data_IF_896773844966
#
_entry.id   IF_896773844966
#
_cell.length_a   1.000
_cell.length_b   1.000
_cell.length_c   1.000
_cell.angle_alpha   90.00
_cell.angle_beta   90.00
_cell.angle_gamma   90.00
#
_symmetry.space_group_name_H-M   'P 1'
#
loop_
_entity.id
_entity.type
_entity.pdbx_description
1 polymer ?
#
# COMPACT_ATOMS: atom_id res chain seq x y z
N UNK A 1 82.51 29.49 17.13
CA UNK A 1 81.17 28.28 17.80
C UNK A 1 80.41 28.26 16.82
N UNK A 2 79.98 27.70 15.90
CA UNK A 2 79.26 26.81 15.25
C UNK A 2 78.10 26.09 15.59
N UNK A 3 77.09 26.33 16.01
CA UNK A 3 75.92 25.09 16.80
C UNK A 3 75.16 24.60 15.68
N UNK A 4 75.61 23.49 15.40
CA UNK A 4 75.04 22.08 14.16
C UNK A 4 73.66 21.89 14.61
N UNK A 5 72.23 22.19 14.23
CA UNK A 5 71.19 21.74 14.46
C UNK A 5 70.49 20.54 13.65
N UNK A 6 70.71 19.52 14.15
CA UNK A 6 70.41 18.25 13.72
C UNK A 6 68.73 18.06 13.86
N UNK A 7 68.62 17.83 12.22
CA UNK A 7 67.18 17.83 11.99
C UNK A 7 67.23 16.17 12.27
N UNK A 8 66.25 15.59 13.01
CA UNK A 8 65.76 14.33 12.52
C UNK A 8 64.20 14.21 12.17
N UNK A 9 64.21 13.82 11.05
CA UNK A 9 63.21 13.25 9.94
C UNK A 9 62.45 12.35 10.44
N UNK A 10 61.30 12.11 11.30
CA UNK A 10 60.42 10.77 11.62
C UNK A 10 59.58 10.27 10.29
N UNK A 11 60.11 9.61 9.88
CA UNK A 11 59.02 8.99 9.10
C UNK A 11 57.78 8.49 9.00
N UNK A 12 56.69 8.70 9.71
CA UNK A 12 55.50 8.11 10.31
C UNK A 12 54.52 7.23 9.22
N UNK A 13 55.38 5.97 8.98
CA UNK A 13 54.52 4.61 8.31
C UNK A 13 52.91 4.70 8.45
N UNK A 14 52.25 5.32 7.64
CA UNK A 14 50.99 5.16 7.71
C UNK A 14 50.23 3.77 7.25
N UNK A 15 50.14 2.99 8.06
CA UNK A 15 49.74 1.23 7.98
C UNK A 15 48.40 2.07 7.50
N UNK A 16 48.05 1.49 6.41
CA UNK A 16 46.56 1.74 6.12
C UNK A 16 45.80 0.65 6.57
N UNK A 17 45.27 0.69 7.46
CA UNK A 17 44.32 -0.29 8.12
C UNK A 17 43.48 -0.17 6.86
N UNK A 18 42.69 -1.25 5.87
CA UNK A 18 41.71 -2.02 5.24
C UNK A 18 40.62 -2.29 6.13
N UNK A 19 40.00 -1.29 6.59
CA UNK A 19 38.41 -2.15 7.16
C UNK A 19 37.74 -2.48 5.99
N UNK A 20 38.12 -3.86 6.35
CA UNK A 20 36.89 -4.56 5.68
C UNK A 20 35.76 -4.08 6.02
N UNK A 21 34.83 -3.69 5.12
CA UNK A 21 33.25 -3.59 5.71
C UNK A 21 32.64 -4.72 6.29
N UNK A 22 32.05 -4.84 7.67
CA UNK A 22 31.52 -6.17 7.73
C UNK A 22 30.48 -6.69 6.84
N UNK A 23 30.44 -7.64 6.42
CA UNK A 23 29.47 -8.28 5.42
C UNK A 23 28.04 -8.44 6.38
N UNK A 24 27.41 -8.10 5.59
CA UNK A 24 25.93 -7.50 5.87
C UNK A 24 25.16 -8.84 6.86
N UNK A 25 25.24 -9.13 7.83
CA UNK A 25 25.01 -10.59 8.27
C UNK A 25 23.73 -10.54 7.81
N UNK A 26 23.49 -11.97 7.36
CA UNK A 26 21.69 -12.44 6.91
C UNK A 26 20.85 -12.49 8.23
N UNK A 27 19.80 -11.72 8.56
CA UNK A 27 19.22 -11.95 9.80
C UNK A 27 18.18 -13.37 9.85
N UNK A 28 18.46 -14.06 9.88
CA UNK A 28 18.12 -15.17 10.10
C UNK A 28 16.83 -15.50 11.03
N UNK A 29 15.54 -15.48 11.26
CA UNK A 29 14.62 -15.44 11.77
C UNK A 29 14.61 -17.23 12.95
N UNK A 30 13.71 -17.23 14.02
CA UNK A 30 13.40 -18.32 14.38
C UNK A 30 12.49 -19.13 13.69
N UNK A 31 11.81 -19.00 12.86
CA UNK A 31 11.08 -19.65 11.75
C UNK A 31 11.80 -20.13 10.63
N UNK A 32 12.75 -19.50 10.31
CA UNK A 32 14.03 -20.46 9.42
C UNK A 32 13.63 -19.61 8.00
N UNK A 33 12.73 -18.10 8.26
CA UNK A 33 13.01 -17.35 7.11
C UNK A 33 14.28 -16.39 7.24
N UNK A 34 14.91 -16.21 5.96
CA UNK A 34 16.66 -15.32 5.63
C UNK A 34 15.93 -14.04 5.40
N UNK A 35 16.08 -13.21 5.84
CA UNK A 35 15.67 -11.98 5.45
C UNK A 35 16.83 -11.46 4.40
N UNK A 36 16.53 -11.10 3.27
CA UNK A 36 17.40 -10.15 2.39
C UNK A 36 17.61 -9.06 2.50
N UNK A 37 16.48 -8.14 2.62
CA UNK A 37 15.74 -7.05 2.82
C UNK A 37 14.47 -6.77 3.49
N UNK A 38 14.27 -5.48 4.30
CA UNK A 38 13.18 -5.17 4.80
C UNK A 38 13.56 -3.64 4.87
N UNK A 39 12.42 -2.88 4.15
CA UNK A 39 12.52 -1.40 4.51
C UNK A 39 11.56 -1.19 5.55
N UNK A 40 12.46 0.45 5.78
CA UNK A 40 11.68 0.92 7.38
C UNK A 40 9.79 1.33 6.60
N UNK A 41 9.48 0.91 7.47
CA UNK A 41 7.88 1.18 8.05
C UNK A 41 7.00 1.40 9.05
N UNK A 42 6.52 2.41 9.17
CA UNK A 42 5.23 2.53 10.36
C UNK A 42 5.22 1.77 11.10
N UNK A 43 4.35 1.20 12.31
CA UNK A 43 3.57 0.67 13.06
C UNK A 43 2.49 -0.32 12.49
N UNK A 44 2.01 -1.28 12.30
CA UNK A 44 1.22 -1.92 11.91
C UNK A 44 -0.01 -1.26 12.85
N UNK A 45 -1.18 -0.81 11.46
CA UNK A 45 -2.52 0.14 12.26
C UNK A 45 -3.06 -1.38 12.05
N UNK A 46 -4.81 -0.90 12.62
CA UNK A 46 -5.80 -1.84 12.78
C UNK A 46 -7.13 -0.61 11.42
N UNK A 47 -7.63 -1.68 10.66
CA UNK A 47 -8.33 -0.77 9.99
C UNK A 47 -9.81 -1.17 10.32
N UNK A 48 -9.78 -2.26 11.62
CA UNK A 48 -11.06 -2.81 12.32
C UNK A 48 -12.01 -3.24 11.24
N UNK A 49 -13.44 -2.65 11.71
CA UNK A 49 -14.46 -3.42 10.82
C UNK A 49 -15.00 -2.12 9.60
N UNK A 50 -13.80 -2.18 8.63
CA UNK A 50 -14.26 -1.08 7.67
C UNK A 50 -13.16 -1.69 6.52
N UNK A 51 -14.13 -1.42 4.81
CA UNK A 51 -13.24 -1.88 3.94
C UNK A 51 -12.26 -0.56 3.23
N UNK A 52 -11.42 -0.41 3.89
CA UNK A 52 -10.58 0.60 4.03
C UNK A 52 -9.46 0.32 3.99
N UNK A 53 -8.80 -0.70 3.69
CA UNK A 53 -7.33 -1.38 3.61
C UNK A 53 -6.63 -0.92 2.08
N UNK A 54 -7.39 -0.33 1.84
CA UNK A 54 -6.79 0.56 0.32
C UNK A 54 -6.04 2.20 0.97
N UNK A 55 -6.96 2.84 1.82
CA UNK A 55 -6.40 4.04 2.61
C UNK A 55 -5.19 3.60 3.71
N UNK A 56 -5.12 2.57 4.65
CA UNK A 56 -3.90 2.08 5.23
C UNK A 56 -3.14 1.77 4.69
N UNK A 57 -3.15 0.86 3.55
CA UNK A 57 -1.81 -0.13 2.62
C UNK A 57 -1.52 1.56 2.11
N UNK A 58 -2.12 2.23 1.14
CA UNK A 58 -0.91 2.84 0.49
C UNK A 58 -0.99 4.72 1.35
N UNK A 59 -1.25 4.90 2.53
CA UNK A 59 -1.07 5.74 3.54
C UNK A 59 0.67 5.13 4.38
N UNK A 60 0.82 4.10 4.43
CA UNK A 60 1.59 3.32 4.90
C UNK A 60 3.07 3.27 3.63
N UNK A 61 2.43 3.74 2.43
CA UNK A 61 3.73 3.48 1.56
C UNK A 61 4.02 4.68 1.52
N UNK A 62 3.23 5.86 1.80
CA UNK A 62 3.36 7.07 2.00
C UNK A 62 4.33 7.78 2.81
N UNK A 63 3.99 7.10 4.11
CA UNK A 63 4.89 7.82 5.25
C UNK A 63 6.29 6.70 5.30
N UNK A 64 6.19 5.30 4.68
CA UNK A 64 7.61 4.80 4.42
C UNK A 64 8.44 5.58 3.43
N UNK A 65 7.88 6.06 2.61
CA UNK A 65 8.44 7.18 1.67
C UNK A 65 9.23 8.57 2.67
N UNK A 66 8.05 8.97 3.59
CA UNK A 66 8.78 10.04 4.03
C UNK A 66 9.98 9.62 4.96
N UNK A 67 9.76 8.33 5.88
CA UNK A 67 10.84 8.20 7.02
C UNK A 67 12.03 8.29 5.57
N UNK A 68 11.84 7.50 5.00
CA UNK A 68 12.96 7.14 3.83
C UNK A 68 14.24 8.61 3.46
N UNK A 69 13.64 9.52 3.29
CA UNK A 69 14.26 11.09 2.93
C UNK A 69 14.06 11.54 4.54
N UNK A 70 13.26 11.54 5.07
CA UNK A 70 13.35 13.05 6.67
C UNK A 70 14.09 11.95 7.52
N UNK A 71 13.94 10.80 7.82
CA UNK A 71 14.62 9.97 8.99
C UNK A 71 13.39 10.19 10.36
N UNK A 72 12.08 10.67 10.49
CA UNK A 72 11.58 10.95 11.27
C UNK A 72 10.09 10.27 10.86
N UNK A 73 9.51 9.81 12.03
CA UNK A 73 8.11 9.33 11.75
C UNK A 73 7.24 10.19 11.50
N UNK A 74 6.50 10.04 10.51
CA UNK A 74 4.86 10.61 10.47
C UNK A 74 4.01 9.79 10.57
N UNK A 75 2.48 10.27 11.33
CA UNK A 75 1.44 9.25 11.24
C UNK A 75 0.44 10.22 10.56
N UNK A 76 0.01 9.33 9.61
CA UNK A 76 -1.07 10.50 8.92
C UNK A 76 -2.34 10.01 8.95
N UNK A 77 -3.50 10.43 9.10
CA UNK A 77 -4.96 9.92 8.70
C UNK A 77 -5.23 8.96 8.05
N UNK A 78 -5.66 8.51 7.78
CA UNK A 78 -6.03 7.38 6.92
C UNK A 78 -7.35 7.48 6.63
N UNK A 79 -8.66 8.22 7.73
CA UNK A 79 -9.62 8.09 7.66
C UNK A 79 -10.16 10.10 7.12
N UNK A 80 -9.38 10.72 6.98
CA UNK A 80 -9.38 12.26 6.47
C UNK A 80 -9.09 11.96 5.17
N UNK A 81 -8.60 10.73 4.55
CA UNK A 81 -8.60 10.26 3.04
C UNK A 81 -10.10 9.64 2.47
N UNK A 82 -10.48 8.47 3.25
CA UNK A 82 -11.53 7.85 3.67
C UNK A 82 -12.67 8.83 3.19
N UNK A 83 -13.49 9.79 3.90
CA UNK A 83 -13.63 10.82 4.54
C UNK A 83 -14.14 11.69 2.96
N UNK A 84 -12.80 12.19 2.65
CA UNK A 84 -13.20 12.99 0.94
C UNK A 84 -13.42 12.61 -0.15
N UNK A 85 -12.96 10.66 -0.13
CA UNK A 85 -13.14 9.60 -1.28
C UNK A 85 -14.69 9.25 -1.08
N UNK A 86 -15.38 9.29 0.53
CA UNK A 86 -16.82 8.97 0.46
C UNK A 86 -17.48 9.62 -0.15
N UNK A 87 -17.13 11.38 -0.01
CA UNK A 87 -17.81 11.98 -0.75
C UNK A 87 -17.83 12.43 -2.40
N UNK A 88 -16.83 11.99 -3.05
CA UNK A 88 -16.39 11.80 -4.08
C UNK A 88 -17.18 10.75 -4.86
N UNK A 89 -17.43 9.94 -4.09
CA UNK A 89 -18.25 8.21 -4.40
C UNK A 89 -19.41 8.54 -4.40
N UNK A 90 -20.25 9.57 -3.77
CA UNK A 90 -21.06 10.39 -3.57
C UNK A 90 -21.60 11.04 -4.36
N UNK A 91 -20.67 11.87 -5.20
CA UNK A 91 -21.18 12.39 -6.47
C UNK A 91 -20.82 11.75 -7.41
N UNK A 92 -20.01 11.02 -7.60
CA UNK A 92 -20.39 9.94 -8.63
C UNK A 92 -21.54 9.21 -8.75
N UNK A 93 -22.07 8.81 -7.62
CA UNK A 93 -22.98 7.82 -7.88
C UNK A 93 -24.35 9.20 -8.37
N UNK A 94 -24.24 9.56 -7.60
CA UNK A 94 -25.39 11.18 -8.41
C UNK A 94 -25.43 11.25 -9.61
N UNK A 95 -23.91 11.71 -10.54
CA UNK A 95 -23.87 11.75 -11.68
C UNK A 95 -23.97 10.37 -12.75
N UNK A 96 -23.69 9.28 -11.99
CA UNK A 96 -24.04 8.21 -12.29
C UNK A 96 -25.54 7.73 -12.75
N UNK A 97 -26.65 8.30 -11.68
CA UNK A 97 -28.09 8.07 -11.73
C UNK A 97 -28.14 6.58 -10.77
N UNK A 98 -27.05 6.85 -9.98
CA UNK A 98 -26.99 5.10 -9.23
C UNK A 98 -26.51 4.01 -10.15
N UNK A 99 -26.01 4.05 -11.25
CA UNK A 99 -25.35 3.13 -11.67
C UNK A 99 -23.78 3.01 -11.65
N UNK A 100 -23.31 3.45 -10.44
CA UNK A 100 -22.54 2.89 -9.71
C UNK A 100 -21.78 2.70 -8.83
N UNK A 101 -20.82 1.17 -8.66
CA UNK A 101 -20.77 0.64 -7.09
C UNK A 101 -20.49 2.16 -6.49
N UNK A 102 -21.27 1.91 -5.25
CA UNK A 102 -21.07 2.64 -4.02
C UNK A 102 -20.96 1.49 -2.71
N UNK A 103 -19.69 1.95 -2.36
CA UNK A 103 -19.02 0.92 -0.96
C UNK A 103 -17.81 1.60 -0.33
N UNK A 104 -17.40 0.63 0.44
CA UNK A 104 -16.13 1.01 1.49
C UNK A 104 -14.95 1.35 0.84
N UNK A 105 -14.42 0.04 -0.37
CA UNK A 105 -13.83 0.23 -1.53
C UNK A 105 -13.22 1.05 -1.95
N UNK A 106 -11.85 1.35 -2.44
CA UNK A 106 -11.23 2.29 -3.58
C UNK A 106 -9.82 1.68 -3.45
N UNK A 107 -9.06 1.70 -4.53
CA UNK A 107 -7.86 1.76 -4.51
C UNK A 107 -6.66 2.70 -4.35
N UNK A 108 -5.42 1.95 -4.36
CA UNK A 108 -4.41 3.02 -3.94
C UNK A 108 -4.23 4.77 -4.95
N UNK A 109 -4.16 4.52 -6.19
CA UNK A 109 -4.41 5.87 -6.71
C UNK A 109 -5.18 6.45 -6.05
N UNK A 110 -6.32 6.23 -5.56
CA UNK A 110 -7.50 7.34 -4.99
C UNK A 110 -6.80 8.01 -3.89
N UNK A 111 -6.33 7.66 -2.86
CA UNK A 111 -5.31 7.77 -2.32
C UNK A 111 -4.18 9.17 -2.51
N UNK A 112 -3.42 8.56 -3.36
CA UNK A 112 -2.64 9.57 -4.11
C UNK A 112 -3.45 10.59 -4.67
N UNK A 113 -4.61 10.74 -5.64
CA UNK A 113 -5.43 11.68 -5.72
C UNK A 113 -6.00 12.70 -4.76
N UNK A 114 -6.52 12.11 -3.62
CA UNK A 114 -6.95 12.80 -2.71
C UNK A 114 -6.05 13.44 -1.90
N UNK A 115 -4.88 13.30 -1.55
CA UNK A 115 -3.79 14.02 -1.09
C UNK A 115 -3.84 15.28 -1.91
N UNK A 116 -3.50 15.01 -3.30
CA UNK A 116 -3.02 16.01 -4.40
C UNK A 116 -4.44 16.99 -4.33
N UNK A 117 -5.36 16.25 -4.07
CA UNK A 117 -6.58 17.06 -4.25
C UNK A 117 -7.03 18.18 -2.97
N UNK A 118 -7.08 17.14 -1.56
CA UNK A 118 -7.57 17.62 -0.94
C UNK A 118 -6.37 18.11 0.59
N UNK A 119 -5.46 17.54 0.50
CA UNK A 119 -4.15 17.59 1.26
C UNK A 119 -3.77 16.35 1.88
N UNK A 120 -3.03 16.34 3.35
CA UNK A 120 -3.24 15.53 4.34
C UNK A 120 -3.14 16.09 5.52
N UNK A 121 -3.93 14.89 6.81
CA UNK A 121 -3.29 15.71 8.02
C UNK A 121 -2.50 14.18 9.19
N UNK A 122 -2.35 14.85 10.17
CA UNK A 122 -1.87 13.67 11.10
C UNK A 122 -3.27 12.56 11.78
N UNK A 123 -2.97 11.43 11.90
CA UNK A 123 -3.56 10.71 12.54
C UNK A 123 -4.25 11.51 14.06
N UNK A 124 -3.53 12.24 14.44
CA UNK A 124 -3.46 12.86 15.73
C UNK A 124 -4.76 14.09 15.95
N UNK A 125 -4.97 14.67 14.76
CA UNK A 125 -5.82 15.62 14.36
C UNK A 125 -7.32 14.91 13.95
N UNK A 126 -7.20 13.94 13.22
CA UNK A 126 -8.50 13.51 12.58
C UNK A 126 -8.60 12.01 12.28
N UNK A 127 -8.55 11.16 13.40
CA UNK A 127 -8.58 9.60 13.40
C UNK A 127 -10.34 9.03 12.74
N UNK A 128 -10.99 10.02 12.52
CA UNK A 128 -12.42 9.07 12.03
C UNK A 128 -12.41 8.78 13.27
N UNK A 129 -12.32 8.27 14.21
CA UNK A 129 -12.92 7.32 15.45
C UNK A 129 -14.09 8.54 16.73
N UNK A 130 -15.20 8.29 16.23
CA UNK A 130 -15.97 8.94 16.96
C UNK A 130 -16.04 9.45 18.20
N UNK A 131 -16.13 10.22 19.08
CA UNK A 131 -15.75 9.97 20.63
C UNK A 131 -16.98 8.91 21.56
N UNK A 132 -15.94 8.11 22.22
CA UNK A 132 -16.80 7.04 22.90
C UNK A 132 -16.60 5.70 21.88
N UNK A 133 -16.53 5.60 20.83
CA UNK A 133 -15.86 4.40 20.18
C UNK A 133 -14.39 4.01 19.97
N UNK A 134 -13.95 2.65 20.59
CA UNK A 134 -12.80 2.13 20.96
C UNK A 134 -12.14 1.69 19.59
N UNK A 135 -12.88 1.25 18.46
CA UNK A 135 -12.68 0.79 16.82
C UNK A 135 -13.54 1.34 15.78
N UNK A 136 -13.09 1.60 14.24
CA UNK A 136 -13.57 2.01 13.54
C UNK A 136 -14.39 0.87 13.02
N UNK A 137 -15.92 0.98 12.63
CA UNK A 137 -16.69 0.07 12.02
C UNK A 137 -17.99 1.02 10.70
N UNK A 138 -17.55 0.79 9.45
CA UNK A 138 -18.60 1.54 8.22
C UNK A 138 -19.51 0.47 8.29
N UNK A 139 -19.84 -0.69 8.28
CA UNK A 139 -20.30 -1.95 8.24
C UNK A 139 -22.10 -1.23 7.72
N UNK A 140 -22.37 -0.34 8.60
CA UNK A 140 -23.55 0.45 8.78
C UNK A 140 -23.73 2.12 8.03
N UNK A 141 -22.53 2.51 7.70
CA UNK A 141 -22.37 3.80 7.85
C UNK A 141 -22.48 3.68 6.57
N UNK A 142 -22.50 2.81 5.44
CA UNK A 142 -22.28 2.56 3.94
C UNK A 142 -23.23 2.38 3.40
N UNK A 143 -24.37 1.71 4.37
CA UNK A 143 -25.51 1.54 4.13
C UNK A 143 -26.37 2.37 4.03
N UNK A 144 -26.35 3.32 5.44
CA UNK A 144 -26.79 4.83 5.46
C UNK A 144 -26.98 5.39 4.51
N UNK A 145 -25.63 5.68 3.98
CA UNK A 145 -24.73 6.72 3.23
C UNK A 145 -25.68 6.47 1.85
N UNK A 146 -25.65 4.74 1.33
CA UNK A 146 -26.31 4.39 0.37
C UNK A 146 -27.70 4.51 -0.30
N UNK A 147 -28.43 4.44 0.74
CA UNK A 147 -30.08 4.60 0.90
C UNK A 147 -30.31 6.09 0.77
N UNK A 148 -29.41 6.96 1.84
CA UNK A 148 -29.67 8.34 1.61
C UNK A 148 -29.84 8.51 0.17
N UNK A 149 -28.32 8.14 -0.57
CA UNK A 149 -28.24 8.66 -1.63
C UNK A 149 -29.22 8.06 -2.57
N UNK A 150 -30.08 6.47 -3.08
CA UNK A 150 -31.10 5.75 -3.55
C UNK A 150 -32.14 6.63 -3.31
N UNK A 151 -32.41 7.58 -2.22
CA UNK A 151 -33.82 8.22 -1.66
C UNK A 151 -33.40 9.47 -2.71
N UNK A 152 -32.81 9.92 -2.31
CA UNK A 152 -32.51 11.46 -3.47
C UNK A 152 -32.70 11.17 -4.64
N UNK A 153 -32.39 10.11 -5.43
CA UNK A 153 -32.69 9.90 -6.77
C UNK A 153 -33.68 9.52 -7.36
N UNK A 154 -34.71 9.43 -6.16
CA UNK A 154 -36.21 9.01 -7.00
C UNK A 154 -37.07 10.38 -6.74
N UNK A 155 -36.91 11.79 -6.30
CA UNK A 155 -36.97 12.43 -6.66
C UNK A 155 -36.44 13.66 -6.96
N UNK A 156 -37.22 14.77 -8.31
CA UNK A 156 -36.48 15.39 -9.67
C UNK A 156 -37.23 16.06 -9.53
N UNK A 157 -36.34 17.54 -9.25
CA UNK A 157 -34.99 17.56 -9.34
C UNK A 157 -34.24 17.22 -7.90
N UNK A 158 -33.62 16.80 -8.27
CA UNK A 158 -32.79 16.59 -6.56
C UNK A 158 -32.30 18.01 -5.61
N UNK A 159 -32.57 17.57 -4.59
CA UNK A 159 -32.74 19.18 -3.98
C UNK A 159 -31.28 19.80 -3.74
N UNK A 160 -30.81 21.09 -4.01
CA UNK A 160 -29.67 21.87 -3.96
C UNK A 160 -28.98 21.40 -2.79
N UNK A 161 -28.69 21.13 -1.38
CA UNK A 161 -28.77 20.85 -0.67
C UNK A 161 -28.06 19.36 0.01
N UNK A 162 -28.48 18.22 -1.06
CA UNK A 162 -28.21 16.95 -0.87
C UNK A 162 -26.90 16.84 -0.28
N UNK A 163 -25.72 17.27 -0.59
CA UNK A 163 -24.78 16.95 -0.74
C UNK A 163 -24.31 17.74 0.93
N UNK A 164 -24.87 18.33 1.68
CA UNK A 164 -24.66 18.98 2.85
C UNK A 164 -25.27 17.84 4.11
N UNK A 165 -26.71 17.37 3.41
CA UNK A 165 -27.07 16.65 3.89
C UNK A 165 -26.39 15.16 4.48
N UNK A 166 -26.24 14.81 3.10
CA UNK A 166 -24.77 13.87 2.84
C UNK A 166 -23.76 14.24 4.04
N UNK A 167 -22.85 14.75 3.67
CA UNK A 167 -22.10 15.01 4.98
C UNK A 167 -22.22 15.25 6.64
N UNK A 168 -23.38 15.74 6.57
CA UNK A 168 -23.97 15.74 8.17
C UNK A 168 -23.82 13.71 8.65
N UNK A 169 -24.32 13.42 7.40
CA UNK A 169 -24.37 11.84 7.90
C UNK A 169 -23.31 11.24 8.18
N UNK A 170 -22.29 12.32 7.34
CA UNK A 170 -20.76 11.20 7.32
C UNK A 170 -20.40 11.82 8.68
N UNK A 171 -20.10 13.35 8.76
CA UNK A 171 -19.81 13.60 10.02
C UNK A 171 -20.30 13.12 11.95
N UNK A 172 -21.65 12.82 10.88
CA UNK A 172 -22.21 12.11 12.81
C UNK A 172 -21.44 10.81 12.82
N UNK A 173 -20.92 10.33 11.82
CA UNK A 173 -20.73 8.94 11.91
C UNK A 173 -19.04 8.84 11.92
N UNK A 174 -18.28 9.71 11.50
CA UNK A 174 -17.05 9.76 11.08
C UNK A 174 -16.07 10.65 11.78
N UNK A 175 -17.11 11.74 12.37
CA UNK A 175 -16.59 12.90 12.81
C UNK A 175 -16.22 14.36 11.80
N UNK A 176 -15.90 15.08 11.38
CA UNK A 176 -16.05 16.09 11.20
C UNK A 176 -14.39 17.22 11.15
N UNK A 177 -13.65 16.03 9.80
CA UNK A 177 -11.97 17.12 9.07
C UNK A 177 -12.14 18.44 10.28
N UNK A 178 -11.23 19.15 11.02
CA UNK A 178 -10.84 20.77 10.64
C UNK A 178 -10.30 20.98 9.63
N UNK A 179 -10.55 22.15 9.18
CA UNK A 179 -10.45 22.73 8.31
C UNK A 179 -9.12 23.43 8.42
N UNK A 180 -8.52 24.19 9.49
CA UNK A 180 -7.13 24.38 9.73
C UNK A 180 -6.66 23.57 11.64
N UNK A 181 -5.17 22.76 11.48
CA UNK A 181 -4.79 22.38 13.01
C UNK A 181 -3.40 23.33 13.23
N UNK A 182 -3.02 23.11 14.42
CA UNK A 182 -1.78 23.16 14.82
C UNK A 182 -0.76 22.11 14.61
N UNK A 183 0.40 22.51 14.50
CA UNK A 183 1.55 21.55 14.84
C UNK A 183 2.55 22.08 15.50
N UNK A 184 2.69 22.16 16.62
CA UNK A 184 3.36 23.24 17.34
C UNK A 184 3.15 24.05 17.45
N UNK A 185 3.74 25.46 16.62
CA UNK A 185 3.22 26.56 16.96
C UNK A 185 3.10 26.85 15.67
N UNK A 186 2.91 26.25 14.24
CA UNK A 186 2.22 26.57 13.45
C UNK A 186 1.08 26.12 12.96
N UNK A 187 0.61 26.91 12.57
CA UNK A 187 -1.09 26.79 11.98
C UNK A 187 -0.74 25.86 10.35
N UNK A 188 -1.58 25.21 9.62
CA UNK A 188 -1.71 24.29 8.77
C UNK A 188 -3.14 24.16 8.02
N UNK A 189 -3.45 24.41 6.89
CA UNK A 189 -4.46 23.55 6.32
C UNK A 189 -4.21 22.19 5.73
N UNK A 190 -5.04 21.12 5.61
CA UNK A 190 -4.58 19.94 4.99
C UNK A 190 -3.56 20.16 3.53
N UNK A 191 -4.08 21.15 2.47
CA UNK A 191 -3.17 21.37 1.53
C UNK A 191 -1.46 21.69 2.14
N UNK A 192 -1.84 22.46 3.05
CA UNK A 192 -0.15 23.44 2.77
C UNK A 192 0.59 22.31 4.07
N UNK A 193 -0.08 21.19 5.06
CA UNK A 193 0.81 19.85 5.75
C UNK A 193 1.11 18.81 4.25
N UNK A 194 0.24 18.85 3.53
CA UNK A 194 0.81 18.17 2.45
C UNK A 194 1.90 18.51 1.03
N UNK A 195 1.88 19.94 1.33
CA UNK A 195 2.83 20.33 0.51
C UNK A 195 4.41 20.74 1.28
N UNK A 196 3.81 21.21 2.51
CA UNK A 196 5.53 22.04 2.70
C UNK A 196 6.08 21.28 4.29
N UNK A 197 4.97 19.79 4.95
CA UNK A 197 5.93 18.90 5.72
C UNK A 197 5.69 17.11 4.94
N UNK A 198 5.00 17.02 4.06
CA UNK A 198 5.20 15.57 3.09
C UNK A 198 5.60 15.72 1.96
N UNK A 199 5.55 17.45 1.45
CA UNK A 199 6.43 17.39 0.02
C UNK A 199 6.00 16.62 -0.34
N UNK A 200 4.81 16.42 -1.07
CA UNK A 200 3.65 15.43 -1.29
C UNK A 200 3.74 16.04 -2.69
N UNK A 201 3.59 15.10 -3.78
CA UNK A 201 3.95 15.05 -4.96
C UNK A 201 2.88 13.65 -5.83
N UNK A 202 2.10 14.11 -6.74
CA UNK A 202 1.35 12.84 -7.29
C UNK A 202 1.75 12.34 -8.12
N UNK A 203 2.72 12.68 -8.75
CA UNK A 203 3.52 12.23 -10.10
C UNK A 203 4.99 11.56 -9.29
N UNK A 204 4.77 11.54 -7.99
CA UNK A 204 5.83 10.77 -7.43
C UNK A 204 5.72 9.13 -7.55
N UNK A 205 4.25 8.58 -8.08
CA UNK A 205 3.90 7.66 -7.95
C UNK A 205 3.43 6.61 -9.04
N UNK A 206 3.17 5.34 -9.39
CA UNK A 206 3.28 5.09 -10.58
C UNK A 206 2.54 3.66 -10.20
N UNK A 207 0.93 3.47 -11.33
CA UNK A 207 0.05 2.56 -10.83
C UNK A 207 0.65 1.48 -11.93
N UNK A 208 0.75 0.17 -11.16
CA UNK A 208 0.92 -0.62 -12.50
C UNK A 208 0.00 -2.01 -12.21
N UNK A 209 -0.27 -2.83 -13.47
CA UNK A 209 -0.71 -3.42 -12.91
C UNK A 209 -0.23 -4.90 -14.31
N UNK A 210 -0.87 -6.51 -14.26
CA UNK A 210 -0.36 -6.96 -15.18
C UNK A 210 -1.05 -8.12 -15.58
N UNK A 211 -2.09 -8.03 -17.23
CA UNK A 211 -2.91 -8.63 -17.72
C UNK A 211 -2.59 -8.76 -19.27
N UNK A 212 -2.71 -9.67 -19.94
CA UNK A 212 -2.68 -10.23 -21.39
C UNK A 212 -4.02 -9.14 -22.56
N UNK A 213 -5.00 -9.36 -21.58
CA UNK A 213 -5.80 -9.03 -22.92
C UNK A 213 -5.70 -7.10 -23.34
N UNK A 214 -4.73 -6.28 -22.59
CA UNK A 214 -4.27 -5.47 -23.22
C UNK A 214 -2.91 -4.99 -23.57
N UNK A 215 -2.06 -4.31 -24.56
CA UNK A 215 -1.25 -3.69 -24.69
C UNK A 215 0.30 -3.80 -23.50
N UNK A 216 1.51 -4.39 -23.07
CA UNK A 216 2.09 -4.22 -22.68
C UNK A 216 2.93 -2.90 -22.42
N UNK A 217 3.27 -2.03 -21.54
CA UNK A 217 3.74 -0.66 -21.22
C UNK A 217 3.23 0.16 -21.91
N UNK A 218 1.38 0.31 -21.65
CA UNK A 218 0.63 1.30 -22.07
C UNK A 218 -0.35 1.44 -21.01
N UNK A 219 -0.90 2.07 -20.81
CA UNK A 219 -1.72 2.86 -19.35
C UNK A 219 -3.06 2.46 -20.20
N UNK A 220 -3.89 1.75 -19.03
CA UNK A 220 -5.54 1.49 -19.51
C UNK A 220 -6.06 1.64 -18.34
N UNK A 221 -7.45 1.68 -18.17
CA UNK A 221 -8.55 1.99 -17.22
C UNK A 221 -8.51 0.21 -16.96
N UNK A 222 -8.04 0.26 -15.34
CA UNK A 222 -8.25 -0.96 -14.54
C UNK A 222 -10.33 -1.64 -14.61
N UNK A 223 -10.49 -2.48 -15.24
CA UNK A 223 -11.86 -3.09 -14.57
C UNK A 223 -12.05 -3.66 -13.54
N UNK A 224 -11.83 -3.14 -12.42
CA UNK A 224 -12.30 -3.88 -11.31
C UNK A 224 -12.71 -3.20 -10.34
N UNK A 225 -14.20 -3.37 -9.29
CA UNK A 225 -15.02 -3.34 -8.98
C UNK A 225 -14.68 -1.42 -7.92
N UNK A 226 -13.60 -1.44 -7.76
CA UNK A 226 -13.53 -0.82 -6.49
C UNK A 226 -12.24 0.58 -7.43
N UNK A 227 -12.45 0.21 -8.56
CA UNK A 227 -12.02 1.39 -9.59
C UNK A 227 -13.33 2.36 -9.82
N UNK A 228 -13.79 3.36 -8.92
CA UNK A 228 -15.15 4.54 -9.15
C UNK A 228 -14.53 5.01 -10.18
N UNK A 229 -13.45 5.66 -10.00
CA UNK A 229 -12.89 6.83 -10.22
C UNK A 229 -11.96 6.67 -11.79
N UNK A 230 -12.34 5.28 -12.20
CA UNK A 230 -11.42 5.14 -13.40
C UNK A 230 -9.92 5.44 -13.58
N UNK A 231 -8.93 4.95 -12.30
CA UNK A 231 -7.85 4.79 -12.25
C UNK A 231 -7.30 4.38 -13.55
N UNK A 232 -5.72 5.03 -14.15
CA UNK A 232 -5.28 3.99 -15.28
C UNK A 232 -3.92 3.82 -14.35
N UNK A 233 -3.64 2.15 -15.27
CA UNK A 233 -2.62 1.69 -14.50
C UNK A 233 -1.87 1.46 -16.10
N UNK A 234 -0.44 1.04 -15.61
CA UNK A 234 0.45 0.95 -16.76
C UNK A 234 0.52 -0.68 -16.20
N UNK A 235 0.49 -1.29 -17.64
CA UNK A 235 0.44 -2.59 -18.31
C UNK A 235 1.50 -3.21 -18.10
N UNK A 236 2.34 -4.26 -17.39
CA UNK A 236 3.68 -4.67 -17.43
C UNK A 236 3.31 -6.36 -18.13
N UNK A 237 4.37 -7.03 -18.02
CA UNK A 237 4.59 -8.31 -18.32
C UNK A 237 4.49 -8.82 -16.62
N UNK A 238 4.15 -10.34 -16.29
CA UNK A 238 3.94 -10.64 -14.44
C UNK A 238 5.43 -10.35 -14.44
N UNK A 239 6.46 -11.25 -15.11
CA UNK A 239 7.57 -11.38 -14.64
C UNK A 239 8.84 -9.85 -14.08
N UNK A 240 8.28 -8.79 -14.96
CA UNK A 240 8.80 -7.83 -15.19
C UNK A 240 8.33 -7.13 -13.79
N UNK A 241 7.10 -7.30 -13.53
CA UNK A 241 6.25 -6.62 -12.39
C UNK A 241 7.16 -7.40 -11.26
N UNK A 242 6.95 -8.44 -10.85
CA UNK A 242 7.62 -9.12 -9.54
C UNK A 242 9.11 -8.76 -9.74
N UNK A 243 10.11 -8.23 -11.14
CA UNK A 243 11.32 -7.95 -11.05
C UNK A 243 11.47 -6.32 -10.16
N UNK A 244 10.26 -5.57 -10.71
CA UNK A 244 10.50 -4.26 -10.37
C UNK A 244 9.93 -4.21 -8.75
N UNK A 245 9.04 -5.17 -8.21
CA UNK A 245 9.14 -5.07 -6.92
C UNK A 245 10.13 -5.28 -6.37
N UNK A 246 10.73 -6.20 -6.75
CA UNK A 246 12.26 -7.03 -5.95
C UNK A 246 13.32 -5.76 -5.87
N UNK A 247 13.28 -4.76 -7.23
CA UNK A 247 14.34 -3.58 -7.22
C UNK A 247 13.82 -2.74 -6.55
N UNK A 248 12.67 -2.61 -6.57
CA UNK A 248 12.39 -1.27 -5.63
C UNK A 248 12.50 -1.49 -3.98
N UNK A 249 12.53 -3.03 -3.52
CA UNK A 249 13.28 -3.17 -2.14
C UNK A 249 14.10 -3.29 -2.13
N UNK A 250 14.99 -3.42 -3.09
CA UNK A 250 16.49 -3.48 -2.97
C UNK A 250 17.07 -2.07 -2.57
N UNK A 251 16.81 -1.39 -3.72
CA UNK A 251 16.84 0.23 -3.42
C UNK A 251 16.49 0.55 -2.17
N UNK A 252 15.30 0.15 -1.51
CA UNK A 252 15.03 1.07 -0.29
C UNK A 252 13.74 1.59 -0.46
N UNK A 253 13.01 1.21 -1.41
CA UNK A 253 11.82 1.64 -1.77
C UNK A 253 10.94 0.39 -1.17
N UNK A 254 9.34 0.74 -0.48
CA UNK A 254 8.45 -0.27 -0.30
C UNK A 254 7.19 0.25 -1.35
N UNK A 255 6.12 -1.13 -1.60
CA UNK A 255 5.22 -0.98 -2.73
C UNK A 255 3.72 -1.08 -2.05
N UNK A 256 2.92 -0.45 -2.08
CA UNK A 256 1.87 -1.01 -2.24
C UNK A 256 1.27 -1.52 -3.27
N UNK A 257 0.49 -2.83 -2.59
CA UNK A 257 -0.10 -4.40 -3.21
C UNK A 257 -1.29 -4.55 -2.73
N UNK A 258 -2.42 -4.45 -3.97
CA UNK A 258 -3.52 -5.15 -4.27
C UNK A 258 -3.53 -6.63 -4.56
N UNK A 259 -4.52 -7.02 -4.20
CA UNK A 259 -4.53 -9.04 -4.59
C UNK A 259 -5.71 -9.31 -3.92
N UNK A 260 -6.22 -10.73 -4.35
CA UNK A 260 -6.99 -11.08 -4.23
C UNK A 260 -6.44 -12.36 -2.77
N UNK A 261 -7.22 -12.27 -1.77
CA UNK A 261 -6.82 -12.67 -0.27
C UNK A 261 -8.09 -13.80 0.16
N UNK A 262 -9.31 -13.90 -0.85
CA UNK A 262 -10.22 -15.01 -0.55
C UNK A 262 -10.11 -16.16 -0.68
N UNK A 263 -8.68 -16.36 -1.36
CA UNK A 263 -9.08 -17.83 -1.37
C UNK A 263 -7.62 -18.70 -0.61
N UNK A 264 -7.66 -20.16 -0.46
CA UNK A 264 -7.78 -20.79 0.38
C UNK A 264 -6.12 -20.86 0.56
N UNK A 265 -5.34 -19.90 -0.28
CA UNK A 265 -3.70 -20.19 -0.12
C UNK A 265 -3.42 -18.77 0.50
N UNK A 266 -4.40 -18.25 1.20
CA UNK A 266 -4.04 -17.02 1.77
C UNK A 266 -4.47 -16.99 3.45
N UNK A 267 -3.22 -17.78 4.12
CA UNK A 267 -3.58 -18.39 5.27
C UNK A 267 -2.92 -17.10 6.38
N UNK A 268 -3.63 -16.06 6.49
CA UNK A 268 -3.47 -14.92 7.59
C UNK A 268 -2.92 -14.98 8.91
N UNK A 269 -4.20 -16.03 9.62
CA UNK A 269 -3.54 -16.66 11.12
C UNK A 269 -2.22 -17.31 11.04
N UNK A 270 -1.89 -18.05 9.95
CA UNK A 270 -0.34 -18.93 10.01
C UNK A 270 0.35 -17.66 9.57
N UNK A 271 0.64 -16.45 8.73
CA UNK A 271 1.38 -15.14 8.47
C UNK A 271 1.75 -15.88 7.66
N UNK A 272 1.03 -16.85 6.16
CA UNK A 272 2.00 -17.21 4.85
C UNK A 272 0.84 -16.88 4.15
N UNK A 273 1.12 -16.82 2.63
CA UNK A 273 0.59 -16.98 1.48
C UNK A 273 1.39 -17.90 0.43
N UNK A 274 0.30 -18.64 -0.11
CA UNK A 274 1.55 -19.69 -0.85
C UNK A 274 0.23 -19.88 -2.10
N UNK A 275 0.62 -19.89 -3.55
CA UNK A 275 -0.16 -20.25 -4.44
C UNK A 275 -0.02 -21.82 -4.33
N UNK A 276 -1.15 -22.53 -3.45
CA UNK A 276 -1.88 -23.74 -3.27
C UNK A 276 -3.54 -24.03 -3.25
N UNK A 277 -4.11 -25.54 -3.47
CA UNK A 277 -5.28 -25.71 -3.35
C UNK A 277 -5.39 -26.61 -1.91
N UNK A 278 -5.76 -25.60 -0.96
CA UNK A 278 -6.03 -26.72 0.50
C UNK A 278 -6.82 -27.38 0.42
N UNK A 279 -8.23 -27.46 -0.77
CA UNK A 279 -9.02 -28.69 -0.49
C UNK A 279 -8.36 -29.84 -1.18
N UNK A 280 -7.48 -29.95 -1.83
CA UNK A 280 -6.49 -30.83 -2.04
C UNK A 280 -4.88 -31.68 -0.96
N UNK A 281 -5.27 -31.11 -0.17
CA UNK A 281 -3.98 -31.11 0.78
C UNK A 281 -4.55 -31.85 1.89
N UNK A 282 -4.14 -33.22 2.40
CA UNK A 282 -4.60 -33.76 3.65
C UNK A 282 -4.64 -32.63 4.30
N UNK A 283 -5.73 -32.70 5.60
CA UNK A 283 -5.70 -32.07 6.45
C UNK A 283 -5.21 -31.59 7.46
N UNK A 284 -3.62 -32.27 7.66
CA UNK A 284 -3.21 -33.05 8.80
C UNK A 284 -2.27 -32.42 8.62
N UNK A 285 -1.69 -32.20 7.19
CA UNK A 285 0.16 -31.59 6.74
C UNK A 285 -0.01 -29.97 7.48
N UNK A 286 1.03 -29.88 8.54
CA UNK A 286 1.69 -29.18 9.13
C UNK A 286 1.48 -27.59 7.88
N UNK A 287 1.18 -26.47 8.15
CA UNK A 287 1.25 -25.64 6.75
C UNK A 287 2.87 -24.89 7.27
N UNK A 288 3.97 -24.64 6.44
CA UNK A 288 5.28 -24.10 6.43
C UNK A 288 5.20 -23.52 5.38
N UNK A 289 5.94 -22.81 5.08
CA UNK A 289 6.62 -22.08 3.40
C UNK A 289 7.54 -22.83 2.75
N UNK A 290 7.76 -24.10 2.95
CA UNK A 290 8.51 -25.20 1.45
C UNK A 290 7.46 -26.06 1.63
N UNK A 291 6.09 -25.75 1.39
CA UNK A 291 5.21 -26.50 0.71
C UNK A 291 5.41 -26.75 -0.50
N UNK A 292 5.01 -27.63 -1.48
CA UNK A 292 5.09 -27.27 -3.17
C UNK A 292 4.15 -27.00 -3.33
N UNK A 293 3.85 -25.86 -4.42
CA UNK A 293 3.24 -24.93 -5.38
C UNK A 293 3.00 -25.40 -6.12
N UNK A 294 1.67 -24.81 -6.62
CA UNK A 294 0.97 -25.56 -7.92
C UNK A 294 1.70 -24.41 -9.21
N UNK A 295 1.99 -25.09 -10.39
CA UNK A 295 2.37 -24.52 -11.45
C UNK A 295 1.73 -22.90 -11.63
N UNK A 296 2.50 -22.25 -12.35
CA UNK A 296 1.27 -21.02 -12.45
C UNK A 296 2.48 -20.19 -14.23
N UNK A 297 1.39 -19.29 -14.91
CA UNK A 297 1.79 -19.05 -16.06
C UNK A 297 1.16 -17.66 -16.39
N UNK A 298 1.59 -16.83 -17.15
CA UNK A 298 0.53 -15.67 -17.49
C UNK A 298 -0.67 -16.43 -18.11
N UNK A 299 -0.85 -17.23 -18.87
CA UNK A 299 -1.95 -17.29 -19.25
C UNK A 299 -2.77 -18.10 -18.28
N UNK A 300 -2.68 -18.98 -17.15
CA UNK A 300 -3.59 -19.28 -16.03
C UNK A 300 -3.74 -17.95 -15.19
N UNK A 301 -2.63 -17.02 -15.12
CA UNK A 301 -3.23 -15.75 -14.27
C UNK A 301 -4.69 -14.70 -14.91
N UNK A 302 -4.19 -14.19 -16.45
CA UNK A 302 -5.50 -14.32 -17.17
C UNK A 302 -6.80 -14.78 -17.40
N UNK A 303 -6.57 -16.34 -17.05
CA UNK A 303 -7.74 -17.43 -16.88
C UNK A 303 -8.58 -16.88 -15.64
N UNK A 304 -7.76 -16.86 -14.54
CA UNK A 304 -8.45 -16.19 -12.99
C UNK A 304 -8.95 -14.86 -13.04
N UNK A 305 -8.24 -14.14 -13.76
CA UNK A 305 -9.39 -12.77 -13.66
C UNK A 305 -10.09 -13.09 -14.88
N UNK A 306 -10.34 -13.35 -15.75
CA UNK A 306 -11.29 -13.03 -16.69
C UNK A 306 -12.39 -14.04 -15.79
N UNK A 307 -12.61 -15.30 -15.32
CA UNK A 307 -13.71 -16.05 -14.93
C UNK A 307 -13.49 -15.63 -13.42
N UNK A 308 -12.76 -14.61 -12.85
CA UNK A 308 -13.82 -14.19 -11.51
C UNK A 308 -12.79 -15.40 -10.30
N UNK A 309 -12.29 -15.72 -10.83
CA UNK A 309 -11.13 -16.54 -9.78
C UNK A 309 -10.32 -15.97 -9.44
N UNK A 310 -9.63 -14.87 -9.52
CA UNK A 310 -8.91 -13.91 -8.68
C UNK A 310 -9.64 -12.17 -9.02
N UNK A 311 -10.22 -11.91 -7.76
CA UNK A 311 -10.86 -11.16 -6.89
C UNK A 311 -10.14 -9.83 -6.67
N UNK A 312 -10.79 -8.08 -6.71
CA UNK A 312 -10.10 -6.92 -6.34
C UNK A 312 -10.57 -7.17 -4.76
N UNK A 313 -9.96 -7.33 -3.83
CA UNK A 313 -9.99 -8.12 -2.10
C UNK A 313 -9.16 -6.79 -1.51
N UNK A 314 -8.03 -7.16 -1.40
CA UNK A 314 -7.37 -6.84 -0.31
C UNK A 314 -5.73 -5.83 -0.76
N UNK A 315 -6.17 -4.80 -0.06
CA UNK A 315 -4.91 -3.86 -0.11
C UNK A 315 -3.78 -3.88 0.89
N UNK A 316 -2.52 -4.31 0.71
CA UNK A 316 -1.08 -4.10 1.68
C UNK A 316 -0.32 -3.81 1.64
N UNK A 317 0.78 -4.03 1.93
CA UNK A 317 1.70 -2.98 1.70
C UNK A 317 3.14 -3.99 1.68
N UNK A 318 4.08 -3.98 0.92
CA UNK A 318 5.21 -4.83 0.68
C UNK A 318 6.73 -3.70 1.02
N UNK A 319 7.17 -4.12 2.50
CA UNK A 319 8.07 -3.68 2.92
C UNK A 319 9.79 -4.42 2.87
N UNK A 320 9.46 -6.08 2.53
CA UNK A 320 10.54 -6.84 2.19
C UNK A 320 11.15 -7.52 1.73
N UNK A 321 11.68 -8.54 1.33
CA UNK A 321 12.24 -10.01 0.67
C UNK A 321 12.95 -10.67 1.74
N UNK A 322 12.70 -11.85 1.29
CA UNK A 322 13.08 -13.08 2.21
C UNK A 322 13.02 -14.52 1.45
N UNK A 323 13.90 -15.43 1.85
CA UNK A 323 13.60 -16.89 1.93
C UNK A 323 13.42 -17.82 2.13
N UNK A 324 12.77 -18.61 2.32
CA UNK A 324 12.65 -20.16 3.13
C UNK A 324 13.84 -20.82 3.74
N UNK A 325 13.66 -21.41 4.13
CA UNK A 325 15.02 -22.52 4.69
C UNK A 325 15.20 -23.26 3.21
N UNK A 326 14.27 -23.48 2.31
CA UNK A 326 14.90 -24.47 0.97
C UNK A 326 15.13 -22.80 -0.12
N UNK A 327 15.31 -21.82 0.35
CA UNK A 327 15.56 -20.83 -0.61
C UNK A 327 14.48 -20.49 -1.67
N UNK A 328 13.34 -21.02 -1.26
CA UNK A 328 11.95 -20.42 -1.68
C UNK A 328 11.83 -18.89 -1.76
N UNK A 329 11.75 -18.05 -2.94
CA UNK A 329 11.13 -16.31 -2.33
C UNK A 329 10.04 -16.05 -1.59
N UNK A 330 9.98 -15.28 -1.13
CA UNK A 330 8.69 -14.33 -0.69
C UNK A 330 8.38 -12.66 -0.28
N UNK A 331 7.70 -11.97 -0.54
CA UNK A 331 7.73 -11.10 0.15
C UNK A 331 7.26 -10.76 1.62
N UNK A 332 7.82 -9.41 2.13
CA UNK A 332 7.38 -9.44 3.72
C UNK A 332 6.37 -8.17 3.40
N UNK A 333 4.96 -8.10 3.48
CA UNK A 333 3.68 -7.60 3.47
C UNK A 333 3.32 -7.24 4.80
N UNK A 334 3.32 -5.87 5.34
CA UNK A 334 2.42 -5.40 6.11
C UNK A 334 0.81 -5.51 5.99
N UNK A 335 0.18 -6.04 6.62
CA UNK A 335 -0.92 -5.66 6.66
C UNK A 335 -1.34 -5.22 7.46
N UNK A 336 -3.06 -4.59 7.73
CA UNK A 336 -3.60 -3.45 8.29
C UNK A 336 -4.59 -4.42 9.38
N UNK A 337 -4.62 -5.49 9.81
CA UNK A 337 -5.39 -5.96 10.31
C UNK A 337 -4.94 -5.96 12.33
N UNK A 338 -3.95 -4.78 12.84
CA UNK A 338 -3.72 -4.70 13.73
C UNK A 338 -2.51 -5.97 14.40
N UNK A 339 -1.53 -5.70 15.02
CA UNK A 339 -0.62 -6.46 15.68
C UNK A 339 -1.28 -7.86 15.80
N UNK A 340 -1.21 -8.72 15.16
CA UNK A 340 -1.69 -10.44 14.92
C UNK A 340 -1.05 -11.62 14.69
N UNK A 341 -1.21 -12.21 14.65
CA UNK A 341 -0.30 -13.70 14.30
C UNK A 341 1.13 -13.67 14.61
N UNK A 342 1.93 -14.96 13.79
CA UNK A 342 3.18 -15.24 14.51
C UNK A 342 4.21 -13.99 13.52
N UNK A 343 3.89 -13.11 13.15
CA UNK A 343 4.47 -11.90 12.46
C UNK A 343 3.87 -10.89 12.66
N UNK A 344 3.41 -10.39 14.31
CA UNK A 344 3.29 -9.16 14.37
C UNK A 344 2.28 -7.99 13.26
N UNK A 345 1.35 -9.12 12.99
CA UNK A 345 0.52 -8.21 11.83
C UNK A 345 1.29 -8.25 10.53
N UNK A 346 2.19 -8.97 10.35
CA UNK A 346 2.91 -9.15 8.68
C UNK A 346 2.63 -10.74 8.33
N UNK A 347 2.54 -10.55 6.72
CA UNK A 347 2.77 -11.97 5.95
C UNK A 347 3.78 -12.15 5.30
N UNK A 348 3.80 -13.43 5.14
CA UNK A 348 4.98 -13.95 3.84
C UNK A 348 4.47 -14.03 2.91
N UNK A 349 4.37 -13.75 1.76
CA UNK A 349 3.93 -14.01 0.36
C UNK A 349 5.01 -14.78 -0.58
N UNK A 350 5.07 -15.74 -0.73
CA UNK A 350 5.39 -16.69 -2.13
C UNK A 350 5.12 -15.63 -3.08
N UNK A 351 6.60 -15.77 -4.35
CA UNK A 351 6.60 -15.23 -5.45
C UNK A 351 5.25 -15.79 -6.45
N UNK A 352 5.22 -16.77 -6.08
CA UNK A 352 4.06 -17.65 -7.03
C UNK A 352 2.50 -17.51 -6.70
N UNK A 353 2.40 -16.79 -5.43
CA UNK A 353 1.19 -16.25 -4.73
C UNK A 353 0.93 -15.00 -5.05
N UNK A 354 2.14 -14.32 -5.04
CA UNK A 354 2.16 -12.75 -5.85
C UNK A 354 1.95 -12.63 -7.05
N UNK A 355 2.34 -13.73 -7.98
CA UNK A 355 2.41 -13.67 -9.54
C UNK A 355 0.91 -13.96 -9.92
N UNK A 356 0.45 -14.92 -8.97
CA UNK A 356 -0.92 -15.42 -9.44
C UNK A 356 -2.35 -14.14 -8.97
N UNK A 357 -2.18 -13.92 -7.61
CA UNK A 357 -2.84 -13.12 -7.02
C UNK A 357 -3.02 -11.54 -6.54
N UNK A 358 -2.10 -11.15 -7.45
CA UNK A 358 -2.00 -9.26 -7.65
C UNK A 358 -2.71 -8.64 -8.27
N UNK A 359 -3.62 -7.54 -7.90
CA UNK A 359 -4.72 -7.49 -9.11
C UNK A 359 -3.45 -5.71 -9.27
N UNK A 360 -3.05 -5.19 -8.38
CA UNK A 360 -2.64 -4.11 -9.11
C UNK A 360 -1.50 -3.58 -8.10
N UNK A 361 -0.37 -2.79 -8.47
CA UNK A 361 0.61 -2.04 -7.15
C UNK A 361 0.57 -0.28 -7.36
N UNK A 362 0.82 -0.18 -6.36
CA UNK A 362 1.20 1.51 -6.40
C UNK A 362 2.89 1.68 -6.47
N UNK A 363 3.62 2.11 -6.78
CA UNK A 363 5.11 2.23 -6.77
C UNK A 363 5.30 3.73 -6.53
N UNK A 364 6.86 3.89 -5.58
CA UNK A 364 7.21 4.97 -5.79
C UNK A 364 8.05 5.11 -7.63
N UNK A 365 7.76 6.39 -8.15
CA UNK A 365 8.35 6.72 -9.59
C UNK A 365 10.14 6.28 -9.34
N UNK A 366 10.71 6.83 -8.37
CA UNK A 366 11.77 7.12 -7.94
C UNK A 366 12.45 5.17 -7.81
N UNK A 367 11.72 4.65 -7.42
CA UNK A 367 11.79 3.15 -7.93
C UNK A 367 11.63 2.45 -8.86
N UNK A 368 11.19 3.35 -9.67
CA UNK A 368 11.52 2.55 -11.46
C UNK A 368 13.32 2.96 -11.96
N UNK A 369 13.64 1.87 -12.87
CA UNK A 369 15.16 2.39 -13.72
C UNK A 369 14.69 3.13 -14.62
N UNK A 370 15.64 3.46 -15.13
CA UNK A 370 15.73 4.44 -16.34
C UNK A 370 15.15 3.70 -18.01
N UNK A 371 15.21 2.20 -17.82
CA UNK A 371 15.07 1.01 -18.66
C UNK A 371 13.29 1.33 -19.37
N UNK A 372 12.83 1.15 -17.65
CA UNK A 372 11.25 0.97 -17.79
C UNK A 372 10.57 2.21 -17.72
N UNK A 373 11.52 3.27 -17.17
CA UNK A 373 10.67 4.68 -17.59
C UNK A 373 10.35 5.02 -18.62
N UNK A 374 11.50 4.76 -19.93
CA UNK A 374 11.77 4.95 -21.21
C UNK A 374 10.57 3.92 -22.18
N UNK A 375 10.17 3.09 -21.64
CA UNK A 375 9.14 1.23 -21.87
C UNK A 375 7.77 2.24 -21.65
N UNK A 376 7.82 2.81 -20.41
CA UNK A 376 6.31 3.27 -20.17
C UNK A 376 6.18 4.69 -20.62
N UNK A 377 7.38 5.91 -21.55
CA UNK A 377 6.85 6.73 -21.81
C UNK A 377 6.73 7.83 -20.51
N UNK A 378 7.27 7.49 -19.29
CA UNK A 378 7.44 8.65 -18.28
C UNK A 378 8.51 9.17 -17.97
N UNK A 379 8.34 10.28 -17.80
CA UNK A 379 9.39 11.83 -17.97
C UNK A 379 9.86 11.91 -16.73
#
# INVERSE_FOLDING_TARGET
MKKIVTIVFLSIFISGNLFSQPGKKTQVRDDGFVVEKNNTATPVKDQARTGTCWSFSTTSLIESQFLKYNKTDIDLSEMFTVYNIYIEKAKNYIHRQGKAQFDEGGLGHDVIRSIATYGAMPESVFSGLPAGQKSLNHGKLVIILQDYLDNILKIKPIAANWLDDYKKILNDNIGTPPAEFEIGNKKYTPKTYATEILKFKADDYVNITSFTDHPFYTPFILEVPDNFSNGSYYNLPVNEMIQLVKNSISRGYTVMWDADVSNSGFMGNNGLALFVNRADQETNTPVNADIAELPWNITLRQQYYENLTTQDDHLMHITGIERSKKGKPFFIVKNSWGVSGPYDGYVNVSEAYFAMNTVSLVVPKAALDKTLLLKLGIK
#
